data_IF_524103166994
#
_entry.id   IF_524103166994
#
_cell.length_a   1.000
_cell.length_b   1.000
_cell.length_c   1.000
_cell.angle_alpha   90.00
_cell.angle_beta   90.00
_cell.angle_gamma   90.00
#
_symmetry.space_group_name_H-M   'P 1'
#
loop_
_entity.id
_entity.type
_entity.pdbx_description
1 polymer ?
#
# COMPACT_ATOMS: atom_id res chain seq x y z
N UNK A 1 -4.28 3.11 -1.05
CA UNK A 1 -3.85 3.65 -2.34
C UNK A 1 -2.85 4.77 -2.21
N UNK A 2 -1.81 5.28 -2.79
CA UNK A 2 -1.00 5.81 -3.29
C UNK A 2 -1.08 6.40 -4.31
N UNK A 3 -1.06 7.58 -4.76
CA UNK A 3 -1.03 8.86 -6.13
C UNK A 3 -0.42 9.69 -6.04
N UNK A 4 0.82 9.86 -6.39
CA UNK A 4 1.75 10.73 -6.68
C UNK A 4 1.93 11.41 -8.57
N UNK A 5 1.86 12.27 -8.76
CA UNK A 5 2.26 13.13 -10.01
C UNK A 5 3.95 12.97 -10.20
N UNK A 6 4.33 12.05 -11.27
CA UNK A 6 5.67 12.60 -11.37
C UNK A 6 6.28 13.59 -11.95
N UNK A 7 7.16 14.43 -11.61
CA UNK A 7 8.20 15.56 -11.98
C UNK A 7 8.36 14.64 -13.33
N UNK A 8 8.63 13.68 -13.86
CA UNK A 8 9.05 13.04 -15.31
C UNK A 8 8.29 11.70 -15.23
N UNK A 9 8.43 11.43 -16.74
CA UNK A 9 7.34 9.75 -16.89
C UNK A 9 8.43 8.40 -16.69
N UNK A 10 9.96 8.55 -17.04
CA UNK A 10 11.02 8.03 -17.53
C UNK A 10 12.82 7.93 -16.84
N UNK A 11 13.41 7.67 -16.70
CA UNK A 11 14.83 7.86 -16.39
C UNK A 11 15.01 7.30 -17.77
N UNK A 12 15.52 7.74 -19.02
CA UNK A 12 16.20 7.13 -20.26
C UNK A 12 17.36 7.50 -20.22
N UNK A 13 18.35 6.35 -20.52
CA UNK A 13 19.60 6.20 -21.04
C UNK A 13 20.05 5.98 -22.33
N UNK A 14 20.07 6.73 -23.00
CA UNK A 14 20.58 6.35 -25.27
C UNK A 14 21.23 5.38 -25.17
N UNK A 15 21.58 4.55 -25.60
CA UNK A 15 22.78 3.43 -26.09
C UNK A 15 23.74 4.35 -26.40
N UNK A 16 24.82 3.51 -25.93
CA UNK A 16 26.35 4.20 -26.15
C UNK A 16 26.57 5.61 -25.16
N UNK A 17 25.69 6.24 -24.30
CA UNK A 17 25.87 7.17 -23.69
C UNK A 17 25.75 6.50 -21.73
N UNK A 18 26.62 7.91 -21.14
CA UNK A 18 26.80 7.03 -19.71
C UNK A 18 25.82 8.35 -19.10
N UNK A 19 25.37 9.18 -19.60
CA UNK A 19 24.19 10.03 -19.23
C UNK A 19 22.61 9.57 -19.27
N UNK A 20 22.16 9.56 -18.22
CA UNK A 20 20.66 9.49 -18.13
C UNK A 20 20.00 10.54 -17.56
N UNK A 21 19.01 10.58 -18.90
CA UNK A 21 18.36 11.40 -19.49
C UNK A 21 16.87 11.78 -18.23
N UNK A 22 16.46 12.52 -17.88
CA UNK A 22 14.44 13.12 -17.65
C UNK A 22 13.68 12.88 -18.94
N UNK A 23 12.77 11.92 -19.20
CA UNK A 23 11.72 12.35 -20.01
C UNK A 23 10.37 12.62 -19.44
N UNK A 24 9.55 13.85 -19.88
CA UNK A 24 8.72 14.37 -19.49
C UNK A 24 7.56 13.75 -19.68
N UNK A 25 6.23 13.24 -18.84
CA UNK A 25 5.49 12.83 -19.28
C UNK A 25 4.28 13.78 -20.34
N UNK A 26 3.98 13.08 -21.87
CA UNK A 26 3.28 13.96 -22.65
C UNK A 26 1.86 14.37 -21.73
N UNK A 27 1.42 13.95 -21.12
CA UNK A 27 0.00 14.09 -20.66
C UNK A 27 -0.05 13.72 -19.48
N UNK A 28 -0.96 14.12 -18.38
CA UNK A 28 -1.12 14.35 -16.95
C UNK A 28 -0.98 12.23 -17.17
N UNK A 29 -0.25 11.73 -15.65
CA UNK A 29 0.24 10.95 -15.40
C UNK A 29 0.03 10.53 -14.12
N UNK A 30 0.12 9.78 -13.05
CA UNK A 30 0.07 9.48 -11.59
C UNK A 30 0.80 7.64 -11.40
N UNK A 31 1.38 8.61 -10.66
CA UNK A 31 1.91 6.63 -10.15
C UNK A 31 0.95 6.19 -9.21
N UNK A 32 0.88 4.53 -9.16
CA UNK A 32 0.01 4.65 -7.98
C UNK A 32 0.42 3.52 -7.45
N UNK A 33 0.87 3.40 -6.00
CA UNK A 33 1.52 2.54 -5.16
C UNK A 33 0.44 2.16 -4.13
N UNK A 34 0.45 0.24 -3.97
CA UNK A 34 -0.82 -0.14 -3.66
C UNK A 34 0.16 -0.82 -2.13
N UNK A 35 -0.89 -0.92 -0.94
CA UNK A 35 -0.06 -1.67 -0.21
C UNK A 35 -0.01 -2.87 -0.40
N UNK A 36 1.58 -3.32 0.21
CA UNK A 36 2.13 -4.63 -0.40
C UNK A 36 1.70 -6.34 0.27
N UNK A 37 -0.04 -6.09 1.06
CA UNK A 37 -0.22 -6.83 2.26
C UNK A 37 -0.83 -6.95 3.16
N UNK A 38 -0.13 -6.12 4.00
CA UNK A 38 0.28 -5.60 5.16
C UNK A 38 -1.40 -5.73 6.06
N UNK A 39 -1.60 -6.71 7.07
CA UNK A 39 -2.41 -7.18 7.91
C UNK A 39 -2.77 -6.12 9.29
N UNK A 40 -3.46 -4.66 9.11
CA UNK A 40 -3.34 -3.64 9.95
C UNK A 40 -4.51 -4.05 11.08
N UNK A 41 -4.85 -4.59 12.00
CA UNK A 41 -5.91 -5.26 12.87
C UNK A 41 -5.82 -3.87 13.92
N UNK A 42 -7.40 -3.52 14.37
CA UNK A 42 -7.31 -2.76 15.25
C UNK A 42 -8.42 -2.91 16.08
N UNK A 43 -8.57 -3.11 16.94
CA UNK A 43 -9.69 -2.98 18.33
C UNK A 43 -9.93 -2.01 18.79
N UNK A 44 -11.31 -1.92 19.59
CA UNK A 44 -11.87 -0.61 20.30
C UNK A 44 -11.70 -1.14 21.50
N UNK A 45 -11.76 -2.65 21.66
CA UNK A 45 -11.92 -3.29 23.11
C UNK A 45 -11.45 -2.96 24.67
N UNK A 46 -9.86 -2.39 24.42
CA UNK A 46 -9.47 -1.70 25.47
C UNK A 46 -9.78 -0.62 25.70
N UNK A 47 -10.31 0.78 24.51
CA UNK A 47 -10.90 2.24 24.79
C UNK A 47 -12.12 2.21 25.19
N UNK A 48 -13.11 1.33 25.26
CA UNK A 48 -14.49 1.08 25.53
C UNK A 48 -14.86 1.52 24.53
N UNK A 49 -15.33 1.22 22.99
CA UNK A 49 -15.74 1.85 22.13
C UNK A 49 -15.22 3.58 21.49
N UNK A 50 -14.08 4.06 22.25
CA UNK A 50 -13.86 5.65 22.23
C UNK A 50 -12.74 5.54 21.25
N UNK A 51 -13.07 6.21 20.16
CA UNK A 51 -11.85 6.66 19.44
C UNK A 51 -10.60 5.70 18.99
N UNK A 52 -10.43 5.08 17.86
CA UNK A 52 -9.32 4.63 17.81
C UNK A 52 -8.02 5.27 16.87
N UNK A 53 -7.19 5.73 17.44
CA UNK A 53 -6.43 6.74 17.04
C UNK A 53 -5.31 6.04 16.94
N UNK A 54 -4.11 7.05 16.44
CA UNK A 54 -2.19 6.66 16.27
C UNK A 54 -2.39 5.56 15.49
N UNK A 55 -3.10 5.16 14.65
CA UNK A 55 -3.02 3.88 14.04
C UNK A 55 -2.13 4.22 13.01
N UNK A 56 -1.16 3.48 12.25
CA UNK A 56 -0.02 3.79 11.24
C UNK A 56 -0.48 2.76 10.24
N UNK A 57 -0.69 3.56 9.50
CA UNK A 57 -1.72 2.85 7.79
C UNK A 57 -1.22 2.58 6.63
N UNK A 58 -0.24 3.59 6.58
CA UNK A 58 0.92 3.71 5.50
C UNK A 58 2.32 4.07 5.74
N UNK A 59 3.04 3.82 5.33
CA UNK A 59 4.19 4.60 5.21
C UNK A 59 4.55 4.93 3.82
N UNK A 60 4.57 5.93 3.30
CA UNK A 60 4.98 6.36 1.96
C UNK A 60 6.51 7.10 2.25
N UNK A 61 7.49 6.54 1.13
CA UNK A 61 8.67 7.08 1.22
C UNK A 61 8.86 8.60 0.78
N UNK A 62 10.28 9.56 1.06
CA UNK A 62 10.27 10.20 0.89
C UNK A 62 10.90 10.31 -0.34
N UNK A 63 10.34 10.77 -1.42
CA UNK A 63 10.83 10.49 -2.70
C UNK A 63 10.90 12.09 -3.31
N UNK A 64 9.68 13.17 -3.32
CA UNK A 64 9.78 14.47 -3.70
C UNK A 64 8.99 15.05 -2.36
N UNK A 65 9.18 16.63 -3.12
CA UNK A 65 8.44 17.60 -1.94
C UNK A 65 6.57 17.73 -2.67
N UNK A 66 6.75 16.70 -3.44
CA UNK A 66 5.47 16.77 -4.45
C UNK A 66 4.14 16.54 -3.62
N UNK A 67 3.05 17.29 -3.21
CA UNK A 67 2.20 16.70 -2.23
C UNK A 67 1.08 15.39 -3.16
N UNK A 68 0.62 14.38 -2.25
CA UNK A 68 0.04 13.20 -2.72
C UNK A 68 -1.21 12.86 -2.20
N UNK A 69 -2.19 12.22 -2.74
CA UNK A 69 -3.34 11.35 -1.96
C UNK A 69 -3.45 10.39 -1.58
N UNK A 70 -3.78 9.99 -0.89
CA UNK A 70 -3.72 8.53 -0.08
C UNK A 70 -5.10 8.32 0.18
N UNK A 71 -6.13 7.12 -0.38
CA UNK A 71 -7.03 6.53 -0.76
C UNK A 71 -7.07 5.49 0.61
N UNK A 72 -6.90 5.72 1.88
CA UNK A 72 -7.62 4.80 3.01
C UNK A 72 -8.66 4.15 3.09
N UNK A 73 -8.62 2.66 3.12
CA UNK A 73 -9.68 1.97 3.18
C UNK A 73 -10.09 1.31 4.00
N UNK A 74 -10.95 1.65 4.77
CA UNK A 74 -11.35 0.91 6.21
C UNK A 74 -12.69 0.02 6.28
N UNK A 75 -12.24 -1.07 6.82
CA UNK A 75 -13.45 -2.63 7.13
C UNK A 75 -13.62 -2.70 8.46
N UNK A 76 -15.19 -2.99 8.35
CA UNK A 76 -15.19 -3.55 9.69
C UNK A 76 -15.56 -5.12 9.79
N UNK A 77 -15.03 -6.00 10.59
CA UNK A 77 -14.95 -7.34 10.66
C UNK A 77 -15.67 -7.69 11.61
N UNK A 78 -16.39 -8.99 11.39
CA UNK A 78 -16.96 -9.44 12.75
C UNK A 78 -15.84 -10.26 13.73
N UNK A 79 -16.13 -10.62 15.38
CA UNK A 79 -15.59 -11.49 16.11
C UNK A 79 -14.46 -12.37 15.37
N UNK A 80 -15.13 -13.21 14.74
CA UNK A 80 -14.80 -14.81 13.97
C UNK A 80 -13.42 -14.19 12.97
N UNK A 81 -13.72 -13.07 12.49
CA UNK A 81 -13.18 -12.57 11.21
C UNK A 81 -11.54 -11.94 11.97
N UNK A 82 -11.95 -11.13 13.15
CA UNK A 82 -11.22 -10.87 13.75
C UNK A 82 -9.78 -11.63 14.24
N UNK A 83 -10.27 -12.77 15.16
CA UNK A 83 -9.41 -13.54 15.60
C UNK A 83 -9.38 -14.45 14.37
N UNK A 84 -9.28 -15.05 13.37
CA UNK A 84 -8.76 -15.50 12.19
C UNK A 84 -7.52 -14.56 11.84
N UNK A 85 -7.53 -13.26 11.43
CA UNK A 85 -6.78 -12.52 11.04
C UNK A 85 -5.72 -12.40 11.61
N UNK A 86 -5.76 -12.04 13.40
CA UNK A 86 -4.87 -12.11 14.29
C UNK A 86 -4.13 -12.97 14.58
N UNK A 87 -4.51 -14.35 14.18
CA UNK A 87 -3.72 -15.61 14.08
C UNK A 87 -2.88 -15.76 12.94
N UNK A 88 -3.47 -15.41 11.52
CA UNK A 88 -1.94 -15.32 10.62
C UNK A 88 -1.48 -14.16 10.55
N UNK A 89 -2.12 -12.92 10.87
CA UNK A 89 -0.97 -11.78 11.50
C UNK A 89 0.37 -12.02 12.64
N UNK A 90 -0.01 -13.04 13.39
CA UNK A 90 0.70 -14.07 14.33
C UNK A 90 2.03 -15.13 13.92
N UNK A 91 1.31 -15.47 13.19
CA UNK A 91 2.07 -16.55 12.30
C UNK A 91 2.85 -16.31 11.14
N UNK A 92 2.83 -14.94 10.66
CA UNK A 92 3.37 -14.60 9.39
C UNK A 92 4.15 -13.44 10.01
N UNK A 93 4.39 -13.07 10.90
CA UNK A 93 5.29 -12.38 11.79
C UNK A 93 6.48 -13.11 12.93
N UNK A 94 5.96 -14.29 13.27
CA UNK A 94 7.13 -15.55 13.56
C UNK A 94 7.91 -15.78 12.16
N UNK A 95 9.19 -14.65 12.82
CA UNK A 95 10.15 -15.15 11.68
C UNK A 95 10.94 -16.44 12.10
N UNK A 96 10.68 -17.46 12.66
CA UNK A 96 11.49 -18.70 12.93
C UNK A 96 12.48 -18.61 13.72
N UNK A 97 12.32 -17.90 15.19
CA UNK A 97 12.93 -17.92 16.01
C UNK A 97 12.63 -18.91 16.90
N UNK A 98 13.82 -19.72 17.91
CA UNK A 98 13.77 -20.47 18.83
C UNK A 98 13.05 -20.48 20.00
N UNK A 99 12.56 -19.17 19.72
CA UNK A 99 11.79 -18.97 21.19
C UNK A 99 10.27 -18.43 20.75
N UNK A 100 10.15 -18.65 19.16
CA UNK A 100 8.61 -18.55 18.24
C UNK A 100 7.69 -19.61 19.06
N UNK A 101 6.35 -18.50 18.83
CA UNK A 101 5.38 -19.89 19.51
C UNK A 101 5.19 -20.88 19.09
N UNK A 102 4.37 -21.74 19.25
CA UNK A 102 4.01 -22.71 18.71
C UNK A 102 2.99 -22.33 17.81
N UNK A 103 3.38 -23.44 16.29
CA UNK A 103 2.11 -22.69 15.38
C UNK A 103 1.10 -23.03 15.54
N UNK A 104 -0.04 -22.19 16.16
CA UNK A 104 -1.63 -21.97 15.99
C UNK A 104 -2.12 -23.17 14.90
N UNK A 105 -3.10 -23.81 15.12
CA UNK A 105 -3.75 -24.28 14.29
C UNK A 105 -4.77 -22.98 13.68
N UNK A 106 -5.01 -22.99 12.31
CA UNK A 106 -5.40 -22.14 11.54
C UNK A 106 -6.96 -22.21 11.50
N UNK A 107 -8.02 -22.18 11.75
CA UNK A 107 -9.17 -22.49 11.43
C UNK A 107 -10.44 -21.72 10.71
N UNK A 108 -10.18 -22.11 9.85
CA UNK A 108 -11.05 -20.54 9.01
C UNK A 108 -12.79 -21.21 9.71
N UNK A 109 -14.01 -20.60 8.38
CA UNK A 109 -15.07 -20.71 8.62
C UNK A 109 -15.64 -21.74 7.35
N UNK A 110 -14.31 -21.87 6.36
CA UNK A 110 -15.04 -22.95 5.53
C UNK A 110 -14.86 -24.35 5.52
N UNK A 111 -15.69 -24.86 5.19
CA UNK A 111 -16.08 -26.56 5.36
C UNK A 111 -15.49 -27.34 4.29
N UNK A 112 -14.61 -28.73 3.78
CA UNK A 112 -15.23 -29.77 3.04
C UNK A 112 -16.82 -30.32 3.47
N UNK A 113 -17.55 -30.20 2.42
CA UNK A 113 -19.03 -31.39 2.72
C UNK A 113 -18.31 -33.02 2.88
N UNK A 114 -17.71 -33.07 2.75
CA UNK A 114 -17.23 -35.08 2.33
C UNK A 114 -16.77 -35.22 3.64
N UNK A 115 -17.10 -36.26 4.08
CA UNK A 115 -17.06 -36.73 5.39
C UNK A 115 -15.26 -37.29 5.74
N UNK A 116 -14.65 -37.44 4.57
CA UNK A 116 -13.57 -38.05 4.44
C UNK A 116 -12.77 -36.65 4.00
N UNK A 117 -12.73 -35.67 3.65
CA UNK A 117 -12.10 -34.46 3.26
C UNK A 117 -11.40 -33.92 3.52
N UNK A 118 -10.41 -33.35 3.10
CA UNK A 118 -9.36 -32.54 3.53
C UNK A 118 -9.71 -31.18 4.47
N UNK A 119 -9.08 -30.49 5.32
CA UNK A 119 -9.63 -29.76 6.11
C UNK A 119 -8.93 -28.23 4.50
N UNK A 120 -10.39 -27.52 4.50
CA UNK A 120 -10.42 -25.89 3.95
C UNK A 120 -9.52 -25.26 4.44
N UNK A 121 -8.74 -24.82 4.45
CA UNK A 121 -8.05 -23.12 4.67
C UNK A 121 -9.12 -21.83 4.27
N UNK A 122 -8.47 -21.26 4.47
CA UNK A 122 -9.01 -19.77 4.70
C UNK A 122 -10.38 -18.96 5.34
N UNK A 123 -10.87 -17.52 5.07
CA UNK A 123 -12.09 -17.06 6.02
C UNK A 123 -12.24 -16.66 4.84
N UNK A 124 -14.04 -17.24 4.91
CA UNK A 124 -15.11 -16.44 4.10
C UNK A 124 -15.56 -15.06 4.72
N UNK A 125 -15.46 -13.99 4.83
CA UNK A 125 -15.63 -12.58 5.34
C UNK A 125 -16.91 -11.87 4.31
N UNK A 126 -17.47 -10.96 4.88
CA UNK A 126 -18.40 -10.02 4.39
C UNK A 126 -17.93 -9.08 5.17
N UNK A 127 -18.13 -7.57 4.73
CA UNK A 127 -17.34 -6.42 5.23
C UNK A 127 -17.99 -5.21 4.55
N UNK A 128 -18.42 -4.26 5.48
CA UNK A 128 -19.26 -2.72 4.70
C UNK A 128 -17.38 -2.44 4.58
N UNK A 129 -17.27 -1.27 3.36
CA UNK A 129 -15.63 -1.27 3.39
C UNK A 129 -16.34 0.75 3.29
N UNK A 130 -15.57 1.27 4.44
CA UNK A 130 -15.49 2.93 4.16
C UNK A 130 -14.50 3.45 3.44
N UNK A 131 -14.73 4.04 2.26
CA UNK A 131 -13.06 4.93 1.60
C UNK A 131 -13.11 6.30 2.35
N UNK A 132 -11.72 6.79 2.21
CA UNK A 132 -11.38 8.08 2.99
C UNK A 132 -10.30 8.88 1.76
N UNK A 133 -9.93 9.46 1.01
CA UNK A 133 -9.15 10.37 0.60
C UNK A 133 -8.73 11.38 1.23
N UNK A 134 -7.37 10.97 1.30
CA UNK A 134 -6.85 12.19 2.37
C UNK A 134 -5.61 12.95 1.27
N UNK A 135 -5.03 14.44 1.54
CA UNK A 135 -4.46 15.10 0.53
C UNK A 135 -3.06 15.32 1.54
N UNK A 136 -2.06 14.93 1.65
CA UNK A 136 -0.51 15.53 2.19
C UNK A 136 0.36 16.25 0.99
N UNK A 137 0.52 17.43 1.83
CA UNK A 137 0.97 18.42 1.63
C UNK A 137 2.94 18.20 2.19
N UNK A 138 4.15 17.73 1.72
CA UNK A 138 5.46 17.21 1.73
C UNK A 138 6.13 18.85 2.14
N UNK A 139 5.46 20.15 2.19
CA UNK A 139 6.03 21.41 2.89
C UNK A 139 6.71 21.43 3.80
N UNK A 140 6.47 20.63 4.93
CA UNK A 140 7.42 20.78 5.84
C UNK A 140 7.95 19.42 6.50
N UNK A 141 7.98 18.53 5.34
CA UNK A 141 8.89 17.63 5.74
C UNK A 141 10.55 18.07 6.29
N UNK A 142 11.05 17.53 6.62
CA UNK A 142 12.80 17.33 7.19
C UNK A 142 13.35 17.76 5.96
N UNK A 143 13.98 18.18 5.03
CA UNK A 143 14.77 18.20 3.69
C UNK A 143 15.65 16.87 4.45
N UNK A 144 16.33 16.06 3.24
CA UNK A 144 16.45 14.59 3.46
C UNK A 144 18.24 15.25 3.35
N UNK A 145 19.41 14.65 4.30
CA UNK A 145 20.76 14.47 4.19
C UNK A 145 21.33 14.32 2.92
N UNK A 146 20.36 13.67 1.84
CA UNK A 146 20.38 14.04 0.16
C UNK A 146 20.25 14.82 -0.39
N UNK A 147 21.28 15.20 -1.57
CA UNK A 147 21.08 16.40 -2.48
C UNK A 147 20.16 15.65 -3.54
N UNK A 148 19.18 15.99 -4.10
CA UNK A 148 18.52 15.63 -5.17
C UNK A 148 19.50 15.14 -6.49
N UNK A 149 19.28 14.41 -7.37
CA UNK A 149 19.94 14.01 -8.38
C UNK A 149 19.34 14.59 -9.39
N UNK A 150 20.33 15.28 -10.23
CA UNK A 150 19.59 16.59 -11.16
C UNK A 150 19.92 15.54 -12.23
N UNK A 151 19.09 15.29 -13.18
CA UNK A 151 19.44 14.74 -14.73
C UNK A 151 18.66 15.72 -15.82
N UNK A 152 19.44 15.62 -16.52
CA UNK A 152 18.81 16.66 -17.81
C UNK A 152 17.46 16.21 -18.74
N UNK A 153 17.34 16.79 -18.85
CA UNK A 153 16.08 17.04 -19.55
C UNK A 153 16.60 16.06 -21.10
N UNK A 154 15.63 15.39 -21.78
CA UNK A 154 15.57 14.92 -23.05
C UNK A 154 14.77 15.85 -23.47
N UNK A 155 14.50 15.79 -24.98
CA UNK A 155 13.62 16.36 -25.19
C UNK A 155 12.34 15.74 -26.20
N UNK A 156 12.48 14.73 -26.14
CA UNK A 156 11.20 13.58 -26.25
C UNK A 156 10.08 13.10 -24.68
N UNK A 157 9.34 13.47 -25.07
CA UNK A 157 7.75 13.50 -23.63
C UNK A 157 7.97 11.53 -24.09
N UNK A 158 7.43 11.26 -23.17
CA UNK A 158 7.19 9.67 -22.63
C UNK A 158 5.24 9.77 -22.71
N UNK A 159 4.38 8.87 -23.38
CA UNK A 159 3.59 8.95 -23.14
C UNK A 159 3.18 7.92 -22.08
N UNK A 160 1.89 8.49 -21.08
CA UNK A 160 1.38 7.76 -20.24
C UNK A 160 0.74 6.88 -20.68
N UNK A 161 1.19 5.55 -20.00
CA UNK A 161 0.46 4.16 -20.26
C UNK A 161 0.10 3.53 -18.98
N UNK A 162 -1.64 3.05 -19.18
CA UNK A 162 -2.10 2.71 -18.56
C UNK A 162 -1.52 1.14 -17.93
N UNK A 163 -1.43 1.00 -16.57
CA UNK A 163 -0.83 -0.09 -15.90
C UNK A 163 -1.37 0.27 -14.72
N UNK A 164 -1.49 -1.31 -14.08
CA UNK A 164 -1.59 -1.62 -12.33
C UNK A 164 -0.47 -0.19 -11.66
N UNK A 165 0.41 0.15 -12.02
CA UNK A 165 0.94 1.10 -10.89
C UNK A 165 1.24 2.75 -11.78
N UNK A 166 0.09 2.93 -12.68
CA UNK A 166 0.38 3.96 -13.36
C UNK A 166 -1.09 4.23 -14.19
N UNK A 167 -1.43 5.36 -14.17
CA UNK A 167 -2.53 5.81 -14.77
C UNK A 167 -2.61 7.55 -15.31
N UNK A 168 -3.35 7.57 -16.28
CA UNK A 168 -3.59 9.01 -16.96
C UNK A 168 -5.21 9.18 -16.62
N UNK A 169 -6.26 8.64 -15.96
CA UNK A 169 -7.15 9.20 -15.74
C UNK A 169 -6.76 9.75 -14.25
N UNK A 170 -7.21 11.22 -14.54
CA UNK A 170 -7.34 11.88 -13.27
C UNK A 170 -7.60 11.55 -11.80
N UNK A 171 -7.06 11.32 -10.64
CA UNK A 171 -7.57 10.41 -9.46
C UNK A 171 -8.48 11.30 -8.72
N UNK A 172 -9.75 11.11 -8.56
CA UNK A 172 -10.94 11.54 -7.87
C UNK A 172 -10.24 12.67 -6.60
N UNK A 173 -9.34 12.71 -6.06
CA UNK A 173 -8.37 13.79 -5.42
C UNK A 173 -7.59 15.09 -5.75
N UNK A 174 -7.25 14.70 -6.93
CA UNK A 174 -6.65 15.32 -8.12
C UNK A 174 -7.00 16.92 -8.61
#
# INVERSE_FOLDING_TARGET
>A
MHYEQPNFCVLYRPNGSNITYKRLCCTDCWNITRSTGEIIMASDRLINGNTLAGQRIAEVPYTSNDPYYLTIGQQSVSRGAYQYWQTVQTLTGNVGSVFDATPATLTGNIKNQKADGLPMLGYFQVSARRERLVYVTRLRAATLPYAPTVYPLWPDCEPCTESLYRTGTKPEGW
#
